data_IF_317648419267
#
_entry.id   IF_317648419267
#
_cell.length_a   1.000
_cell.length_b   1.000
_cell.length_c   1.000
_cell.angle_alpha   90.00
_cell.angle_beta   90.00
_cell.angle_gamma   90.00
#
_symmetry.space_group_name_H-M   'P 1'
#
loop_
_entity.id
_entity.type
_entity.pdbx_description
1 polymer ?
#
# COMPACT_ATOMS: atom_id res chain seq x y z
N UNK A 1 -5.74 15.08 -16.75
CA UNK A 1 -6.83 16.19 -16.29
C UNK A 1 -6.18 16.26 -14.83
N UNK A 2 -6.27 17.47 -14.16
CA UNK A 2 -6.30 17.94 -13.27
C UNK A 2 -7.45 17.73 -12.40
N UNK A 3 -7.80 16.94 -11.13
CA UNK A 3 -8.68 16.62 -10.28
C UNK A 3 -9.06 17.70 -10.05
N UNK A 4 -10.34 17.96 -9.77
CA UNK A 4 -10.92 19.18 -9.28
C UNK A 4 -11.01 19.09 -7.82
N UNK A 5 -10.68 19.96 -6.75
CA UNK A 5 -10.15 20.14 -5.06
C UNK A 5 -11.35 19.06 -4.48
N UNK A 6 -12.35 18.74 -4.62
CA UNK A 6 -13.62 18.32 -4.13
C UNK A 6 -12.89 16.71 -4.69
N UNK A 7 -13.05 16.28 -5.80
CA UNK A 7 -12.69 14.84 -6.65
C UNK A 7 -11.39 14.56 -5.43
N UNK A 8 -10.56 15.31 -5.59
CA UNK A 8 -9.33 15.01 -4.78
C UNK A 8 -9.87 14.74 -2.89
N UNK A 9 -10.67 15.31 -2.14
CA UNK A 9 -11.41 15.53 -1.06
C UNK A 9 -12.15 14.21 -1.05
N UNK A 10 -12.39 13.67 -2.19
CA UNK A 10 -13.26 12.49 -1.87
C UNK A 10 -12.92 11.44 -1.96
N UNK A 11 -11.53 11.02 -3.41
CA UNK A 11 -10.94 9.97 -2.93
C UNK A 11 -10.27 9.84 -2.13
N UNK A 12 -9.42 11.14 -1.00
CA UNK A 12 -8.53 10.75 -0.42
C UNK A 12 -9.61 10.13 1.35
N UNK A 13 -10.20 10.91 1.24
CA UNK A 13 -12.01 10.31 2.36
C UNK A 13 -12.07 8.59 1.89
N UNK A 14 -12.21 8.84 0.58
CA UNK A 14 -12.32 6.90 0.59
C UNK A 14 -11.48 6.24 0.46
N UNK A 15 -10.31 6.44 0.13
CA UNK A 15 -8.98 5.74 1.06
C UNK A 15 -8.67 5.42 1.96
N UNK A 16 -8.80 6.75 2.92
CA UNK A 16 -8.71 6.39 4.25
C UNK A 16 -9.98 5.55 5.00
N UNK A 17 -10.78 5.49 4.53
CA UNK A 17 -11.81 4.91 4.98
C UNK A 17 -12.11 3.39 4.71
N UNK A 18 -11.41 2.80 3.44
CA UNK A 18 -11.15 1.77 2.85
C UNK A 18 -9.42 1.44 4.15
N UNK A 19 -8.96 2.01 3.96
CA UNK A 19 -7.61 1.97 5.12
C UNK A 19 -7.90 1.55 6.43
N UNK A 20 -8.60 2.53 7.18
CA UNK A 20 -9.73 2.26 8.08
C UNK A 20 -9.82 0.88 8.50
N UNK A 21 -10.87 0.64 7.98
CA UNK A 21 -11.33 -0.86 8.25
C UNK A 21 -10.95 -1.70 7.65
N UNK A 22 -9.51 -1.92 7.16
CA UNK A 22 -8.90 -2.85 6.86
C UNK A 22 -7.86 -3.13 7.22
N UNK A 23 -6.90 -2.04 8.11
CA UNK A 23 -5.76 -2.06 8.16
C UNK A 23 -5.61 -2.85 9.83
N UNK A 24 -7.06 -3.04 10.26
CA UNK A 24 -6.81 -3.66 11.87
C UNK A 24 -6.49 -5.31 11.72
N UNK A 25 -6.16 -5.83 10.32
CA UNK A 25 -6.07 -7.38 9.45
C UNK A 25 -5.20 -7.38 8.79
N UNK A 26 -3.72 -7.48 9.15
CA UNK A 26 -2.68 -7.65 8.15
C UNK A 26 -2.55 -8.74 6.99
N UNK A 27 -2.95 -9.78 7.15
CA UNK A 27 -3.10 -10.97 5.65
C UNK A 27 -4.65 -11.42 6.53
N UNK A 28 -6.41 -10.70 6.96
CA UNK A 28 -7.61 -10.75 6.90
C UNK A 28 -7.71 -12.23 7.66
N UNK A 29 -8.47 -12.10 8.21
CA UNK A 29 -9.42 -13.07 8.43
C UNK A 29 -10.80 -13.79 8.37
N UNK A 30 -11.63 -14.81 9.00
CA UNK A 30 -12.98 -15.08 8.60
C UNK A 30 -13.84 -14.57 8.44
N UNK A 31 -13.56 -13.24 9.38
CA UNK A 31 -14.15 -12.03 9.46
C UNK A 31 -13.88 -10.36 9.09
N UNK A 32 -12.32 -10.64 8.99
CA UNK A 32 -12.05 -9.01 8.51
C UNK A 32 -11.07 -9.36 7.04
N UNK A 33 -11.51 -8.26 6.01
CA UNK A 33 -10.55 -8.58 4.79
C UNK A 33 -9.37 -8.25 5.25
N UNK A 34 -8.18 -8.37 4.32
CA UNK A 34 -6.76 -8.42 4.79
C UNK A 34 -6.59 -6.53 4.06
N UNK A 35 -5.09 -6.35 5.28
CA UNK A 35 -4.89 -4.82 4.84
C UNK A 35 -4.71 -4.27 3.61
N UNK A 36 -5.63 -3.17 3.20
CA UNK A 36 -5.64 -2.41 1.63
C UNK A 36 -4.28 -1.66 1.53
N UNK A 37 -3.63 -1.24 2.91
CA UNK A 37 -2.65 0.03 2.68
C UNK A 37 -1.99 0.04 1.19
N UNK A 38 -0.93 -0.88 1.25
CA UNK A 38 -0.73 -1.01 0.13
C UNK A 38 -1.02 -0.61 -1.39
N UNK A 39 -2.09 -1.19 -1.90
CA UNK A 39 -2.96 -0.57 -2.77
C UNK A 39 -3.51 0.64 -2.45
N UNK A 40 -3.97 1.56 -1.44
CA UNK A 40 -4.46 2.83 -0.91
C UNK A 40 -3.21 3.35 -1.17
N UNK A 41 -1.55 3.41 -1.11
CA UNK A 41 -0.96 4.30 -1.32
C UNK A 41 -0.57 4.09 -2.50
N UNK A 42 -0.57 2.89 -3.63
CA UNK A 42 -0.14 2.73 -5.22
C UNK A 42 -1.32 3.67 -5.63
N UNK A 43 -2.71 3.38 -5.23
CA UNK A 43 -3.53 3.92 -6.05
C UNK A 43 -3.58 5.60 -5.73
N UNK A 44 -3.42 5.91 -4.29
CA UNK A 44 -3.26 7.35 -4.27
C UNK A 44 -2.01 8.02 -5.76
N UNK A 45 -0.93 7.19 -5.46
CA UNK A 45 -0.36 7.92 -6.62
C UNK A 45 -1.33 7.92 -8.13
N UNK A 46 -1.53 6.47 -8.58
CA UNK A 46 -2.50 6.72 -9.70
C UNK A 46 -3.40 7.70 -9.99
N UNK A 47 -3.83 7.94 -8.89
CA UNK A 47 -5.14 9.11 -8.95
C UNK A 47 -4.81 10.65 -8.96
N UNK A 48 -3.15 10.62 -8.58
CA UNK A 48 -2.76 11.81 -8.81
C UNK A 48 -2.81 12.74 -7.59
N UNK A 49 -2.95 11.81 -6.33
CA UNK A 49 -2.60 12.82 -4.94
C UNK A 49 -1.24 13.20 -4.29
N UNK A 50 -1.66 14.89 -3.76
CA UNK A 50 -0.38 15.19 -3.86
C UNK A 50 0.65 14.88 -2.82
N UNK A 51 1.77 15.13 -2.59
CA UNK A 51 2.49 14.67 -1.09
C UNK A 51 1.83 15.26 0.04
N UNK A 52 1.21 16.19 0.06
CA UNK A 52 0.57 16.52 1.11
C UNK A 52 -0.97 15.29 1.33
N UNK A 53 -1.56 15.05 0.68
CA UNK A 53 -2.51 13.86 0.65
C UNK A 53 -2.10 12.29 0.98
N UNK A 54 -0.91 12.24 0.52
CA UNK A 54 0.47 11.04 1.06
C UNK A 54 0.79 10.97 2.24
N UNK A 55 1.30 12.34 3.33
CA UNK A 55 1.95 12.53 4.40
C UNK A 55 0.30 12.10 5.17
N UNK A 56 -0.97 12.91 4.96
CA UNK A 56 -2.06 12.73 5.50
C UNK A 56 -2.59 11.24 5.63
N UNK A 57 -2.32 10.44 4.59
CA UNK A 57 -2.80 8.89 4.99
C UNK A 57 -1.21 7.80 5.45
N UNK A 58 -0.24 8.56 5.82
CA UNK A 58 0.65 8.22 6.54
C UNK A 58 0.35 8.46 7.97
N UNK A 59 -0.05 10.08 8.18
CA UNK A 59 -0.64 9.87 9.54
C UNK A 59 -1.82 9.16 10.00
N UNK A 60 -2.86 8.83 9.15
CA UNK A 60 -4.26 8.18 9.31
C UNK A 60 -3.24 6.80 9.17
N UNK A 61 -2.64 6.17 8.75
CA UNK A 61 -2.03 4.45 8.97
C UNK A 61 -1.18 4.38 10.47
N UNK A 62 -0.81 5.54 10.73
CA UNK A 62 0.11 5.67 11.99
C UNK A 62 -0.87 5.95 13.08
N UNK A 63 -2.20 6.61 13.10
CA UNK A 63 -3.02 7.26 14.20
C UNK A 63 -3.99 5.85 14.46
N UNK A 64 -4.00 4.83 13.37
CA UNK A 64 -4.69 3.77 13.51
C UNK A 64 -3.66 2.64 14.06
N UNK A 65 -2.76 2.82 13.66
CA UNK A 65 -2.07 1.51 13.91
C UNK A 65 -1.73 2.15 16.34
N UNK A 66 -1.80 3.46 16.08
CA UNK A 66 -1.31 3.54 17.72
C UNK A 66 -2.99 3.23 18.65
N UNK A 67 -3.80 3.71 17.92
CA UNK A 67 -5.18 3.19 18.62
C UNK A 67 -5.32 1.83 18.70
N UNK A 68 -4.56 0.81 17.84
CA UNK A 68 -4.87 -0.43 17.76
C UNK A 68 -3.64 -1.40 18.60
N UNK A 69 -2.73 -0.66 19.29
CA UNK A 69 -1.92 -1.00 20.09
C UNK A 69 -2.40 -0.82 21.39
N UNK A 70 -3.18 -1.29 21.79
CA UNK A 70 -3.95 -1.45 23.57
C UNK A 70 -3.29 -1.70 24.78
N UNK A 71 -2.22 -2.41 24.22
CA UNK A 71 -1.04 -3.15 25.14
C UNK A 71 -0.26 -2.70 24.83
N UNK A 72 1.16 -2.74 26.16
CA UNK A 72 2.08 -1.69 25.78
C UNK A 72 3.26 -2.97 25.14
N UNK A 73 2.90 -4.17 24.87
CA UNK A 73 3.50 -5.35 24.26
C UNK A 73 2.75 -5.33 23.10
N UNK A 74 1.63 -5.05 22.84
CA UNK A 74 1.41 -4.73 21.22
C UNK A 74 2.17 -3.56 20.84
N UNK A 75 2.01 -2.39 21.40
CA UNK A 75 3.21 -1.05 21.28
C UNK A 75 4.36 -1.20 20.62
N UNK A 76 5.13 -2.59 22.01
CA UNK A 76 6.37 -2.24 21.90
C UNK A 76 6.78 -3.68 20.60
N UNK A 77 6.28 -4.53 20.35
CA UNK A 77 6.19 -5.01 19.01
C UNK A 77 6.21 -4.18 18.02
N UNK A 78 4.92 -3.55 17.42
CA UNK A 78 4.44 -2.60 16.71
C UNK A 78 5.18 -1.31 16.19
N UNK A 79 5.76 -0.55 17.11
CA UNK A 79 6.13 0.68 17.23
C UNK A 79 7.69 0.67 17.43
N UNK A 80 8.36 0.21 17.06
CA UNK A 80 10.07 -0.23 17.12
C UNK A 80 10.79 1.00 16.21
N UNK A 81 11.88 1.46 15.96
CA UNK A 81 12.31 2.49 15.38
C UNK A 81 12.83 2.01 13.75
N UNK A 82 12.19 0.74 13.97
CA UNK A 82 11.69 0.40 12.50
C UNK A 82 10.37 0.92 11.80
N UNK A 83 9.65 1.01 12.34
CA UNK A 83 8.24 1.42 12.13
C UNK A 83 8.51 3.29 11.07
N UNK A 84 9.24 3.34 11.21
CA UNK A 84 9.47 4.54 10.21
C UNK A 84 10.24 4.14 8.97
N UNK A 85 10.65 3.02 8.76
CA UNK A 85 10.83 2.39 7.20
C UNK A 85 9.13 2.20 6.33
N UNK A 86 7.89 2.53 7.22
CA UNK A 86 6.76 2.94 6.35
C UNK A 86 7.05 3.77 5.48
N UNK A 87 7.70 4.83 5.93
CA UNK A 87 7.85 5.92 5.47
C UNK A 87 8.24 6.19 3.55
N UNK A 88 9.40 5.86 3.68
CA UNK A 88 9.82 4.98 2.30
C UNK A 88 9.11 4.19 1.59
N UNK A 89 8.64 2.97 2.27
CA UNK A 89 7.91 1.95 1.32
C UNK A 89 6.50 2.61 1.05
N UNK A 90 5.62 3.42 1.66
CA UNK A 90 4.82 3.92 0.91
C UNK A 90 4.99 5.03 0.42
N UNK A 91 5.83 5.77 0.14
CA UNK A 91 6.76 6.79 -0.91
C UNK A 91 7.26 6.11 -2.03
N UNK A 92 7.54 4.93 -1.83
CA UNK A 92 7.98 4.33 -3.04
C UNK A 92 6.84 3.68 -3.62
N UNK A 93 5.77 3.20 -3.48
CA UNK A 93 4.17 2.93 -4.01
C UNK A 93 3.52 4.19 -4.36
N UNK A 94 3.36 5.20 -3.93
CA UNK A 94 2.98 6.01 -4.39
C UNK A 94 4.03 6.71 -5.56
N UNK A 95 4.95 6.64 -5.11
CA UNK A 95 5.70 7.29 -6.36
C UNK A 95 5.64 6.36 -8.10
N UNK A 96 5.43 5.39 -7.55
CA UNK A 96 5.42 4.07 -8.39
C UNK A 96 4.27 4.28 -9.34
N UNK A 97 2.85 4.47 -8.28
CA UNK A 97 1.50 4.85 -9.02
C UNK A 97 1.22 5.90 -9.71
N UNK A 98 1.93 6.88 -9.07
CA UNK A 98 2.31 8.24 -10.19
C UNK A 98 3.26 8.38 -11.70
N UNK A 99 4.05 7.45 -11.79
CA UNK A 99 5.13 6.99 -12.76
C UNK A 99 4.08 5.81 -13.87
N UNK A 100 3.34 5.33 -13.30
CA UNK A 100 2.07 4.61 -14.07
C UNK A 100 1.75 5.32 -14.87
N UNK A 101 0.58 6.24 -13.96
CA UNK A 101 -0.24 6.53 -14.52
C UNK A 101 0.43 7.81 -15.81
N UNK A 102 1.55 8.70 -15.06
CA UNK A 102 2.45 9.18 -16.58
C UNK A 102 2.45 8.86 -17.75
N UNK A 103 2.72 7.25 -17.48
CA UNK A 103 3.27 6.21 -18.60
C UNK A 103 1.91 5.07 -19.12
N UNK A 104 0.84 5.82 -18.75
CA UNK A 104 -0.26 4.53 -18.89
C UNK A 104 -0.13 4.26 -20.42
N UNK A 105 -0.12 5.50 -21.50
CA UNK A 105 0.00 5.05 -23.33
C UNK A 105 1.43 4.41 -23.33
N UNK A 106 2.11 3.96 -22.79
CA UNK A 106 3.22 3.62 -23.21
C UNK A 106 3.65 1.95 -22.98
N UNK A 107 2.30 1.64 -22.05
CA UNK A 107 2.49 -0.21 -21.42
C UNK A 107 1.31 -0.87 -21.99
N UNK A 108 0.91 -2.17 -22.28
CA UNK A 108 -0.38 -2.73 -22.41
C UNK A 108 -0.99 -2.78 -20.89
N UNK A 109 -1.67 -3.25 -20.40
CA UNK A 109 -2.32 -2.99 -19.25
C UNK A 109 -2.34 -4.27 -17.99
N UNK A 110 -1.69 -5.49 -19.39
CA UNK A 110 -0.85 -6.39 -18.77
C UNK A 110 0.21 -6.11 -18.14
N UNK A 111 1.35 -5.30 -18.73
CA UNK A 111 2.13 -4.64 -17.99
C UNK A 111 2.62 -3.56 -16.84
N UNK A 112 1.68 -3.08 -17.17
CA UNK A 112 1.22 -1.86 -16.13
C UNK A 112 1.06 -2.93 -14.30
N UNK A 113 0.08 -4.27 -14.33
CA UNK A 113 -0.40 -4.71 -13.41
C UNK A 113 1.02 -5.42 -12.79
N UNK A 114 1.82 -5.96 -14.47
CA UNK A 114 3.22 -6.61 -14.08
C UNK A 114 4.19 -5.39 -13.34
N UNK A 115 4.27 -4.09 -13.33
CA UNK A 115 5.34 -3.11 -12.79
C UNK A 115 4.52 -2.50 -11.55
N UNK A 116 2.94 -2.66 -11.23
CA UNK A 116 2.20 -2.47 -10.50
C UNK A 116 2.67 -3.37 -9.00
N UNK A 117 2.70 -5.01 -9.69
CA UNK A 117 3.31 -6.06 -8.88
C UNK A 117 5.00 -6.19 -8.60
N UNK A 118 5.54 -5.28 -9.57
CA UNK A 118 6.91 -5.34 -8.79
C UNK A 118 7.12 -3.81 -7.73
N UNK A 119 6.33 -3.06 -8.06
CA UNK A 119 6.12 -2.14 -7.22
C UNK A 119 5.94 -2.54 -5.27
N UNK A 120 4.67 -3.52 -5.09
CA UNK A 120 4.39 -4.00 -4.20
C UNK A 120 5.68 -5.14 -3.84
N UNK A 121 6.86 -5.75 -4.52
CA UNK A 121 7.18 -6.65 -4.06
C UNK A 121 8.84 -5.80 -4.05
N UNK A 122 9.07 -4.53 -4.19
CA UNK A 122 10.17 -3.84 -3.60
C UNK A 122 9.30 -2.95 -2.29
N UNK A 123 8.51 -3.04 -2.15
CA UNK A 123 7.75 -2.11 -1.08
C UNK A 123 8.10 -3.49 0.19
N UNK A 124 7.82 -4.78 -0.23
CA UNK A 124 7.85 -5.41 0.84
C UNK A 124 9.15 -5.47 1.36
N UNK A 125 10.86 -5.84 0.32
CA UNK A 125 11.87 -5.85 0.66
C UNK A 125 12.13 -4.63 1.45
N UNK A 126 12.08 -3.07 0.85
CA UNK A 126 12.17 -1.89 1.75
C UNK A 126 11.49 -1.88 3.40
N UNK A 127 10.62 -2.76 3.40
CA UNK A 127 9.88 -2.98 5.07
C UNK A 127 10.63 -3.64 5.69
N UNK A 128 10.76 -4.83 5.19
CA UNK A 128 11.28 -5.98 5.77
C UNK A 128 13.01 -5.54 6.13
N UNK A 129 13.67 -4.62 4.83
CA UNK A 129 14.78 -4.14 5.57
C UNK A 129 15.15 -3.36 6.12
N UNK A 130 14.44 -2.49 6.30
CA UNK A 130 14.19 -1.18 7.44
C UNK A 130 13.51 -2.13 9.05
N UNK A 131 12.80 -3.28 8.88
CA UNK A 131 12.85 -4.26 10.08
C UNK A 131 13.93 -4.77 10.80
N UNK A 132 14.47 -5.64 9.20
CA UNK A 132 15.65 -6.09 10.03
C UNK A 132 16.58 -4.95 10.68
N UNK A 133 17.57 -4.20 10.61
CA UNK A 133 17.98 -3.08 10.29
C UNK A 133 17.64 -2.15 11.89
N UNK A 134 16.66 -2.03 12.32
CA UNK A 134 16.17 -1.16 13.15
C UNK A 134 15.06 -1.46 14.33
N UNK A 135 14.24 -2.69 14.04
CA UNK A 135 13.51 -3.13 15.27
C UNK A 135 13.95 -3.26 16.58
N UNK A 136 15.26 -3.90 16.53
CA UNK A 136 15.95 -4.74 18.19
C UNK A 136 15.47 -5.57 18.25
N UNK A 137 14.40 -6.60 17.26
CA UNK A 137 13.87 -7.45 17.65
C UNK A 137 14.44 -9.17 17.75
N UNK A 138 15.45 -9.25 16.38
CA UNK A 138 15.85 -10.00 15.93
C UNK A 138 16.92 -10.72 16.58
N UNK A 139 17.98 -10.51 17.28
CA UNK A 139 19.02 -10.62 18.53
C UNK A 139 20.30 -10.64 17.00
N UNK A 140 20.89 -11.74 17.11
CA UNK A 140 21.72 -11.97 16.62
C UNK A 140 21.31 -12.46 15.01
N UNK A 141 20.24 -12.62 15.03
CA UNK A 141 19.59 -13.34 13.68
C UNK A 141 20.48 -12.42 12.37
N UNK A 142 21.35 -13.41 11.61
CA UNK A 142 21.85 -13.10 10.28
C UNK A 142 20.51 -12.71 9.11
N UNK A 143 21.33 -12.33 8.11
CA UNK A 143 20.61 -11.21 7.12
C UNK A 143 19.82 -12.81 6.29
N UNK A 144 20.40 -14.20 6.21
CA UNK A 144 19.82 -14.81 5.66
C UNK A 144 18.91 -15.76 6.44
N UNK A 145 19.16 -15.96 7.33
CA UNK A 145 18.51 -16.38 8.54
C UNK A 145 16.89 -15.55 8.53
N UNK A 146 17.17 -14.55 8.49
CA UNK A 146 15.73 -13.49 8.32
C UNK A 146 15.05 -13.83 6.96
N UNK A 147 15.81 -13.67 6.04
CA UNK A 147 15.61 -13.48 4.88
C UNK A 147 14.55 -14.91 5.03
N UNK A 148 15.10 -16.29 4.92
CA UNK A 148 14.39 -17.39 4.91
C UNK A 148 12.99 -17.79 5.92
N UNK A 149 12.94 -16.82 7.07
CA UNK A 149 12.08 -16.76 7.91
C UNK A 149 10.95 -15.97 7.51
N UNK A 150 10.79 -14.83 6.74
CA UNK A 150 10.29 -13.79 5.86
C UNK A 150 9.69 -14.37 4.73
N UNK A 151 10.44 -14.96 3.94
CA UNK A 151 9.67 -15.55 2.98
C UNK A 151 8.57 -16.27 2.66
N UNK A 152 7.53 -16.69 3.94
CA UNK A 152 6.44 -17.03 3.66
C UNK A 152 5.24 -16.14 3.71
N UNK A 153 5.92 -14.70 4.25
CA UNK A 153 4.84 -13.21 4.02
C UNK A 153 4.62 -12.95 2.61
N UNK A 154 5.54 -13.23 1.83
CA UNK A 154 5.57 -12.95 0.78
C UNK A 154 4.44 -12.50 -0.49
N UNK A 155 3.83 -14.31 -0.24
CA UNK A 155 2.46 -14.26 -1.02
C UNK A 155 1.49 -13.72 -0.51
N UNK A 156 1.11 -13.56 0.44
CA UNK A 156 -0.45 -12.80 1.22
C UNK A 156 -0.37 -11.72 1.43
N UNK A 157 1.31 -10.49 1.30
CA UNK A 157 1.58 -9.64 1.49
C UNK A 157 1.34 -8.95 -0.12
N UNK A 158 1.72 -9.63 -1.19
CA UNK A 158 1.49 -9.90 -2.63
C UNK A 158 -0.41 -9.95 -2.88
N UNK A 159 -0.83 -11.02 -1.95
CA UNK A 159 -2.15 -11.48 -2.48
C UNK A 159 -3.09 -10.13 -1.58
N UNK A 160 -2.81 -9.56 -0.34
CA UNK A 160 -3.45 -8.10 0.08
C UNK A 160 -3.64 -7.45 -0.81
N UNK A 161 -2.24 -6.84 -1.69
CA UNK A 161 -2.55 -5.39 -2.44
C UNK A 161 -3.19 -5.98 -4.05
N UNK A 162 -3.23 -6.93 -4.30
CA UNK A 162 -3.70 -7.22 -5.70
C UNK A 162 -5.52 -7.53 -5.24
N UNK A 163 -6.03 -7.51 -4.31
CA UNK A 163 -7.15 -8.43 -4.09
C UNK A 163 -8.09 -6.88 -4.41
N UNK A 164 -7.38 -5.90 -3.55
CA UNK A 164 -8.18 -3.76 -4.20
C UNK A 164 -7.77 -3.39 -5.51
N UNK A 165 -6.05 -3.79 -6.02
CA UNK A 165 -5.77 -3.07 -7.01
C UNK A 165 -6.74 -4.09 -8.42
N UNK A 166 -7.11 -5.17 -8.35
CA UNK A 166 -7.80 -5.41 -9.28
C UNK A 166 -8.93 -5.30 -9.54
N UNK A 167 -9.72 -4.91 -8.72
CA UNK A 167 -11.26 -4.74 -8.73
C UNK A 167 -11.25 -2.90 -9.08
N UNK A 168 -9.97 -2.37 -8.35
CA UNK A 168 -9.79 -0.75 -9.45
C UNK A 168 -9.13 -0.56 -10.68
N UNK A 169 -8.84 -1.52 -11.06
CA UNK A 169 -7.96 -1.39 -12.28
C UNK A 169 -9.79 -1.94 -13.13
N UNK A 170 -10.12 -3.04 -12.89
CA UNK A 170 -11.42 -3.28 -13.73
C UNK A 170 -12.27 -2.15 -13.80
N UNK A 171 -12.67 -1.34 -12.36
CA UNK A 171 -13.86 -0.70 -12.66
C UNK A 171 -13.06 0.89 -13.29
N UNK A 172 -11.92 0.99 -13.20
CA UNK A 172 -11.09 1.85 -14.09
C UNK A 172 -11.52 1.64 -16.23
N UNK A 173 -11.26 0.31 -16.25
CA UNK A 173 -11.42 0.34 -17.25
C UNK A 173 -13.08 0.00 -18.09
N UNK A 174 -13.97 -0.38 -17.26
CA UNK A 174 -15.41 -0.36 -17.54
C UNK A 174 -15.83 0.84 -17.54
N UNK A 175 -15.46 1.85 -16.91
CA UNK A 175 -15.56 3.04 -17.09
C UNK A 175 -14.96 4.05 -18.27
N UNK A 176 -13.92 3.67 -18.35
CA UNK A 176 -13.33 4.20 -20.13
C UNK A 176 -13.92 3.53 -21.09
N UNK A 177 -13.85 2.00 -21.27
CA UNK A 177 -15.02 1.80 -22.30
C UNK A 177 -16.08 2.25 -22.50
N UNK A 178 -16.98 2.54 -21.62
CA UNK A 178 -18.31 3.66 -21.30
C UNK A 178 -18.37 4.98 -22.22
N UNK A 179 -17.23 5.38 -22.65
CA UNK A 179 -16.78 6.85 -23.05
C UNK A 179 -16.29 6.69 -24.18
N UNK A 180 -16.18 5.63 -25.33
CA UNK A 180 -16.64 5.55 -26.79
C UNK A 180 -17.57 6.05 -27.57
N UNK A 181 -17.94 6.17 -27.80
CA UNK A 181 -19.47 6.53 -28.84
C UNK A 181 -19.12 5.17 -30.26
N UNK A 182 -20.20 4.54 -30.09
CA UNK A 182 -20.25 3.55 -30.77
C UNK A 182 -20.83 4.75 -32.25
N UNK A 183 -19.62 4.35 -33.10
CA UNK A 183 -19.63 5.10 -34.39
C UNK A 183 -20.78 4.25 -35.35
#
# INVERSE_FOLDING_TARGET
MSLSFKHRLWILLALAVVMATTRMSHFGTSALLPDASLAVFLLAGVMGLSAGCLGLLMAAAFGIDVVSAQTATEAGWCMTPAYFGLIPTYALLWGAGRWLARRHADFPAAMSAVLALGAVSAAFVVSNAFWYAWSGTLGDMGVVAYTQAVAKYFPPYLGSAMLYLVPAWLVFRLTRSRHIPAN
#
